data_IF_460312900408
#
_entry.id   IF_460312900408
#
_cell.length_a   1.000
_cell.length_b   1.000
_cell.length_c   1.000
_cell.angle_alpha   90.00
_cell.angle_beta   90.00
_cell.angle_gamma   90.00
#
_symmetry.space_group_name_H-M   'P 1'
#
loop_
_entity.id
_entity.type
_entity.pdbx_description
1 polymer ?
#
# COMPACT_ATOMS: atom_id res chain seq x y z
N UNK A 1 3.23 7.21 20.02
CA UNK A 1 2.71 5.45 19.36
C UNK A 1 4.11 4.46 19.12
N UNK A 2 4.07 3.37 19.07
CA UNK A 2 5.22 2.14 19.21
C UNK A 2 5.72 2.47 17.94
N UNK A 3 6.82 1.25 18.00
CA UNK A 3 7.64 1.51 16.97
C UNK A 3 7.47 1.09 15.61
N UNK A 4 6.89 1.63 14.95
CA UNK A 4 6.41 1.24 12.86
C UNK A 4 7.69 1.09 12.80
N UNK A 5 7.72 -0.14 11.73
CA UNK A 5 8.86 -0.52 10.90
C UNK A 5 8.11 -0.46 9.75
N UNK A 6 9.13 -0.11 9.04
CA UNK A 6 8.48 -0.15 7.56
C UNK A 6 8.25 -1.59 6.90
N UNK A 7 7.05 -1.75 6.36
CA UNK A 7 6.47 -3.16 6.01
C UNK A 7 5.65 -3.86 7.21
N UNK A 8 5.45 -3.56 8.58
CA UNK A 8 4.20 -3.56 9.38
C UNK A 8 2.91 -4.38 8.82
N UNK A 9 2.60 -3.44 8.19
CA UNK A 9 1.27 -3.65 7.23
C UNK A 9 1.64 -3.32 5.91
N UNK A 10 1.64 -4.81 5.50
CA UNK A 10 2.69 -4.68 4.20
C UNK A 10 1.09 -6.24 3.09
N UNK A 11 0.69 -6.10 2.08
CA UNK A 11 -0.09 -7.01 1.16
C UNK A 11 0.62 -7.41 -0.02
N UNK A 12 1.04 -8.68 -0.49
CA UNK A 12 1.15 -8.93 -1.61
C UNK A 12 0.22 -9.88 -2.57
N UNK A 13 0.22 -9.19 -3.80
CA UNK A 13 -0.81 -9.62 -4.38
C UNK A 13 0.02 -9.96 -6.14
N UNK A 14 -1.13 -10.87 -6.97
CA UNK A 14 -0.24 -11.59 -8.02
C UNK A 14 -1.02 -11.50 -9.48
N UNK A 15 -1.29 -10.71 -10.55
CA UNK A 15 -1.62 -11.05 -11.52
C UNK A 15 -2.28 -11.61 -12.20
N UNK A 16 -3.02 -11.87 -13.34
CA UNK A 16 -2.88 -13.20 -13.99
C UNK A 16 -1.97 -13.45 -14.95
N UNK A 17 -1.27 -12.37 -15.13
CA UNK A 17 -0.11 -12.05 -16.00
C UNK A 17 1.06 -12.38 -15.28
N UNK A 18 1.18 -12.51 -13.59
CA UNK A 18 2.51 -12.75 -13.05
C UNK A 18 3.13 -11.62 -12.87
N UNK A 19 2.57 -10.47 -12.67
CA UNK A 19 3.10 -9.39 -12.16
C UNK A 19 3.19 -9.50 -10.59
N UNK A 20 4.27 -9.41 -10.01
CA UNK A 20 4.01 -9.24 -8.58
C UNK A 20 3.82 -7.73 -7.94
N UNK A 21 2.61 -7.41 -7.06
CA UNK A 21 2.70 -5.95 -6.59
C UNK A 21 2.72 -6.25 -4.96
N UNK A 22 3.57 -5.37 -4.49
CA UNK A 22 3.59 -5.59 -3.03
C UNK A 22 3.12 -4.11 -2.41
N UNK A 23 2.10 -4.01 -1.94
CA UNK A 23 2.05 -2.23 -0.84
C UNK A 23 2.39 -2.74 0.32
N UNK A 24 3.34 -1.51 0.72
CA UNK A 24 3.21 -1.37 1.74
C UNK A 24 3.40 -0.07 2.71
N UNK A 25 3.16 -0.18 3.80
CA UNK A 25 2.99 1.53 4.52
C UNK A 25 5.16 1.23 4.88
N UNK A 26 5.76 2.61 4.31
CA UNK A 26 6.73 3.04 4.77
C UNK A 26 6.42 3.99 6.05
N UNK A 27 6.93 3.29 6.91
CA UNK A 27 6.90 3.95 8.32
C UNK A 27 7.61 5.13 8.59
N UNK A 28 8.81 5.55 7.95
CA UNK A 28 9.88 6.63 7.71
C UNK A 28 8.85 7.54 7.34
N UNK A 29 8.39 7.60 6.11
CA UNK A 29 7.18 8.26 5.66
C UNK A 29 6.62 8.91 5.82
N UNK A 30 5.74 7.47 6.46
CA UNK A 30 4.27 7.26 7.05
C UNK A 30 3.08 7.51 5.31
N UNK A 31 4.11 6.73 4.47
CA UNK A 31 3.12 6.93 3.29
C UNK A 31 2.96 5.21 2.57
N UNK A 32 1.98 4.97 1.77
CA UNK A 32 2.05 3.66 0.94
C UNK A 32 2.33 3.15 0.18
N UNK A 33 3.16 2.65 -0.22
CA UNK A 33 4.27 2.65 -1.34
C UNK A 33 4.03 1.42 -2.49
N UNK A 34 3.67 1.12 -3.25
CA UNK A 34 3.88 0.01 -4.06
C UNK A 34 5.39 -0.09 -4.58
N UNK A 35 5.23 -1.64 -4.90
CA UNK A 35 6.64 -2.14 -5.63
C UNK A 35 5.74 -3.45 -6.12
N UNK A 36 6.58 -2.90 -7.37
CA UNK A 36 5.92 -4.08 -8.55
C UNK A 36 6.94 -4.52 -9.64
N UNK A 37 6.59 -6.04 -9.64
CA UNK A 37 7.65 -6.99 -10.56
C UNK A 37 6.84 -7.55 -11.75
N UNK A 38 7.13 -6.82 -12.69
CA UNK A 38 6.57 -7.29 -14.09
C UNK A 38 6.93 -9.17 -14.00
N UNK A 39 7.86 -9.05 -14.49
CA UNK A 39 8.42 -10.81 -14.10
C UNK A 39 9.78 -11.26 -13.29
N UNK A 40 9.45 -12.51 -13.23
CA UNK A 40 10.36 -13.00 -12.35
C UNK A 40 11.54 -13.21 -12.50
N UNK A 41 12.53 -12.53 -11.57
CA UNK A 41 14.17 -11.99 -11.59
C UNK A 41 14.35 -10.66 -12.47
N UNK A 42 12.98 -10.24 -12.77
CA UNK A 42 12.96 -8.47 -13.42
C UNK A 42 13.58 -7.52 -12.17
N UNK A 43 13.57 -6.20 -12.30
CA UNK A 43 14.07 -5.11 -11.32
C UNK A 43 12.63 -4.83 -10.94
N UNK A 44 12.55 -4.49 -9.77
CA UNK A 44 11.65 -3.75 -8.88
C UNK A 44 11.43 -2.34 -9.22
N UNK A 45 10.12 -1.95 -9.46
CA UNK A 45 10.03 -0.50 -9.80
C UNK A 45 9.15 -0.58 -8.23
N UNK A 46 9.19 1.03 -7.69
CA UNK A 46 8.56 1.33 -6.56
C UNK A 46 8.25 3.02 -7.13
N UNK A 47 6.56 3.42 -6.80
CA UNK A 47 5.80 4.27 -6.39
C UNK A 47 5.09 4.68 -5.37
N UNK A 48 5.23 5.73 -4.80
CA UNK A 48 4.12 6.35 -3.54
C UNK A 48 2.33 5.64 -4.44
N UNK A 49 1.91 5.46 -3.82
CA UNK A 49 0.34 4.89 -4.38
C UNK A 49 -0.49 5.84 -3.42
N UNK A 50 -0.19 6.02 -1.94
CA UNK A 50 -1.00 7.03 -1.19
C UNK A 50 0.27 7.82 -0.51
N UNK A 51 0.41 9.09 -0.74
CA UNK A 51 0.82 10.07 -0.48
C UNK A 51 0.85 10.85 1.28
N UNK A 52 -0.10 10.55 1.54
CA UNK A 52 -0.59 11.29 2.31
C UNK A 52 0.12 10.73 4.22
N UNK A 53 0.29 11.23 4.51
CA UNK A 53 1.15 10.97 6.19
C UNK A 53 -0.24 10.19 6.94
N UNK A 54 0.11 9.13 7.48
CA UNK A 54 -0.72 8.43 8.73
C UNK A 54 -1.61 7.46 7.68
N UNK A 55 -0.88 7.32 6.55
CA UNK A 55 -1.63 5.99 5.51
C UNK A 55 -1.40 4.95 5.61
N UNK A 56 -1.46 3.98 4.74
CA UNK A 56 -1.01 2.54 5.17
C UNK A 56 -1.45 1.32 6.30
N UNK A 57 -2.12 1.83 7.26
CA UNK A 57 -2.32 0.82 8.49
C UNK A 57 -3.50 -0.22 7.98
N UNK A 58 -3.23 -1.19 8.64
CA UNK A 58 -4.36 -2.48 8.32
C UNK A 58 -4.28 -2.73 6.54
N UNK A 59 -3.42 -2.66 6.47
CA UNK A 59 -3.07 -2.72 4.34
C UNK A 59 -3.88 -4.28 4.15
N UNK A 60 -4.81 -3.90 2.93
CA UNK A 60 -5.36 -5.34 1.95
C UNK A 60 -4.99 -4.81 0.76
N UNK A 61 -4.20 -6.15 -0.19
CA UNK A 61 -4.55 -5.54 -1.51
C UNK A 61 -5.43 -6.82 -1.85
N UNK A 62 -6.65 -6.23 -2.52
CA UNK A 62 -7.46 -6.77 -3.29
C UNK A 62 -7.87 -6.90 -4.81
N UNK A 63 -8.23 -7.81 -5.78
CA UNK A 63 -8.40 -8.14 -6.70
C UNK A 63 -8.58 -9.05 -7.41
N UNK A 64 -9.49 -9.56 -8.63
CA UNK A 64 -9.71 -10.56 -9.07
C UNK A 64 -8.58 -10.89 -10.19
N UNK A 65 -7.41 -10.49 -10.47
CA UNK A 65 -6.35 -10.97 -11.62
C UNK A 65 -6.17 -9.67 -12.47
N UNK A 66 -7.17 -9.02 -12.79
CA UNK A 66 -7.67 -7.99 -14.16
C UNK A 66 -7.82 -6.35 -13.08
N UNK A 67 -8.42 -6.63 -12.15
CA UNK A 67 -8.40 -5.26 -11.74
C UNK A 67 -7.52 -5.26 -10.41
N UNK A 68 -7.36 -4.28 -9.59
CA UNK A 68 -6.43 -4.15 -8.11
C UNK A 68 -6.30 -2.73 -7.43
N UNK A 69 -6.68 -3.19 -6.32
CA UNK A 69 -7.06 -1.85 -5.51
C UNK A 69 -6.44 -2.68 -3.82
N UNK A 70 -5.94 -1.39 -3.53
CA UNK A 70 -5.65 -1.39 -1.93
C UNK A 70 -6.79 -0.70 -0.74
N UNK A 71 -6.80 -1.06 0.02
CA UNK A 71 -7.53 -1.28 0.94
C UNK A 71 -6.91 -0.83 1.96
N UNK A 72 -6.80 0.36 2.95
CA UNK A 72 -6.12 0.76 4.10
C UNK A 72 -6.33 1.44 5.08
N UNK A 73 -6.40 1.48 6.08
CA UNK A 73 -7.07 2.61 6.86
C UNK A 73 -5.70 4.16 6.93
N UNK A 74 -6.50 5.07 7.61
CA UNK A 74 -5.64 6.87 7.53
C UNK A 74 -6.00 6.78 8.93
N UNK A 75 -4.93 7.86 9.19
CA UNK A 75 -5.10 8.51 10.55
C UNK A 75 -5.26 10.15 10.04
N UNK A 76 -6.41 10.74 10.73
CA UNK A 76 -6.92 12.39 10.14
C UNK A 76 -5.51 12.85 11.51
N UNK A 77 -5.64 13.99 11.00
CA UNK A 77 -4.92 15.15 11.84
C UNK A 77 -5.84 15.32 13.24
N UNK A 78 -5.31 15.37 14.42
CA UNK A 78 -5.49 15.23 15.90
C UNK A 78 -6.50 16.12 16.29
N UNK A 79 -6.52 17.57 15.91
CA UNK A 79 -7.45 18.83 15.86
C UNK A 79 -8.78 18.19 15.54
N UNK A 80 -9.62 17.47 14.48
CA UNK A 80 -10.34 18.24 13.32
C UNK A 80 -10.11 16.81 12.53
N UNK A 81 -9.37 16.31 12.13
CA UNK A 81 -9.16 14.75 11.48
C UNK A 81 -9.96 13.88 11.29
N UNK A 82 -11.13 13.46 10.55
CA UNK A 82 -11.58 12.73 9.94
C UNK A 82 -10.63 11.33 9.86
N UNK A 83 -10.53 10.00 10.59
CA UNK A 83 -10.10 8.89 10.55
C UNK A 83 -10.59 8.17 9.23
N UNK A 84 -10.06 6.94 8.48
CA UNK A 84 -11.52 6.40 8.50
C UNK A 84 -10.37 4.60 7.10
N UNK A 85 -11.42 4.20 6.31
CA UNK A 85 -10.50 3.58 5.41
C UNK A 85 -10.77 4.25 3.81
N UNK A 86 -9.81 4.22 3.14
CA UNK A 86 -9.29 4.12 2.37
C UNK A 86 -9.49 3.24 0.93
N UNK A 87 -9.61 3.02 -0.53
CA UNK A 87 -9.47 2.13 -1.21
C UNK A 87 -9.05 3.08 -2.59
N UNK A 88 -7.61 2.81 -3.03
CA UNK A 88 -6.52 3.06 -3.43
C UNK A 88 -6.72 2.23 -5.12
N UNK A 89 -6.74 2.80 -6.10
CA UNK A 89 -6.50 2.16 -7.30
C UNK A 89 -5.19 1.67 -7.60
N UNK A 90 -5.07 0.45 -8.11
CA UNK A 90 -3.99 0.21 -8.61
C UNK A 90 -3.89 -0.11 -9.79
N UNK A 91 -3.03 0.95 -10.88
CA UNK A 91 -2.85 0.61 -12.12
C UNK A 91 -1.86 0.17 -12.23
#
# INVERSE_FOLDING_TARGET
>A
DGRHLVGDDSAVYVTTSGEVRIAYQDATTQEVILATRATAGGPWGLRVLDGDRHTGFFLRHLGDGTTSRVATWWKGPIADGVSGIRLLSVK
#
